data_IF_207298260399
#
_entry.id   IF_207298260399
#
_cell.length_a   1.000
_cell.length_b   1.000
_cell.length_c   1.000
_cell.angle_alpha   90.00
_cell.angle_beta   90.00
_cell.angle_gamma   90.00
#
_symmetry.space_group_name_H-M   'P 1'
#
loop_
_entity.id
_entity.type
_entity.pdbx_description
1 polymer ?
#
# COMPACT_ATOMS: atom_id res chain seq x y z
N UNK A 1 25.44 3.49 25.99
CA UNK A 1 24.82 4.12 24.29
C UNK A 1 23.35 4.42 24.64
N UNK A 2 22.94 5.57 24.29
CA UNK A 2 21.34 6.14 24.40
C UNK A 2 21.00 5.23 23.36
N UNK A 3 19.52 4.31 24.31
CA UNK A 3 18.69 3.61 22.86
C UNK A 3 17.95 4.44 22.06
N UNK A 4 18.12 4.28 20.93
CA UNK A 4 17.78 4.51 19.73
C UNK A 4 15.87 5.03 19.90
N UNK A 5 15.42 6.19 19.46
CA UNK A 5 14.25 6.24 19.94
C UNK A 5 13.86 6.53 18.37
N UNK A 6 12.86 5.96 17.77
CA UNK A 6 12.23 5.94 16.58
C UNK A 6 11.18 7.09 16.61
N UNK A 7 11.39 7.89 15.61
CA UNK A 7 10.73 8.96 15.54
C UNK A 7 9.43 8.30 14.70
N UNK A 8 8.29 9.65 14.73
CA UNK A 8 6.24 9.06 14.26
C UNK A 8 6.62 8.69 12.79
N UNK A 9 7.85 9.58 12.18
CA UNK A 9 8.25 8.98 10.97
C UNK A 9 8.59 7.57 10.55
N UNK A 10 9.65 7.06 11.55
CA UNK A 10 10.13 6.06 11.61
C UNK A 10 8.54 4.96 11.24
N UNK A 11 8.33 5.08 12.65
CA UNK A 11 6.84 3.85 12.74
C UNK A 11 6.03 4.21 11.78
N UNK A 12 5.63 4.98 11.30
CA UNK A 12 4.76 5.38 9.77
C UNK A 12 5.51 4.63 8.82
N UNK A 13 7.11 4.62 8.09
CA UNK A 13 7.68 3.77 7.59
C UNK A 13 7.85 2.58 7.54
N UNK A 14 7.91 1.99 8.63
CA UNK A 14 7.68 0.65 9.19
C UNK A 14 6.74 0.21 8.82
N UNK A 15 5.53 0.62 9.16
CA UNK A 15 3.94 0.89 8.73
C UNK A 15 3.87 0.00 7.21
N UNK A 16 4.52 0.85 6.27
CA UNK A 16 3.99 1.07 4.93
C UNK A 16 4.90 -0.24 4.69
N UNK A 17 6.30 -0.58 4.99
CA UNK A 17 7.23 -1.29 4.48
C UNK A 17 6.72 -3.00 5.19
N UNK A 18 5.98 -2.93 6.39
CA UNK A 18 5.42 -4.17 7.12
C UNK A 18 4.00 -4.61 6.04
N UNK A 19 2.93 -3.67 5.50
CA UNK A 19 2.11 -3.57 4.66
C UNK A 19 2.94 -4.68 3.12
N UNK A 20 3.62 -3.73 2.57
CA UNK A 20 4.75 -4.24 1.16
C UNK A 20 5.09 -5.58 1.47
N UNK A 21 5.79 -6.33 2.52
CA UNK A 21 6.12 -7.42 3.16
C UNK A 21 5.08 -8.29 3.27
N UNK A 22 4.22 -8.20 3.82
CA UNK A 22 2.91 -9.09 3.87
C UNK A 22 1.98 -9.00 2.67
N UNK A 23 2.18 -8.52 1.47
CA UNK A 23 1.39 -8.67 0.30
C UNK A 23 2.71 -9.42 -0.46
N UNK A 24 3.78 -9.57 -0.54
CA UNK A 24 4.80 -10.45 -1.09
C UNK A 24 4.04 -11.88 -0.22
N UNK A 25 4.31 -12.23 0.78
CA UNK A 25 4.21 -13.59 1.37
C UNK A 25 2.76 -13.73 1.84
N UNK A 26 1.77 -13.27 1.26
CA UNK A 26 0.30 -13.27 1.51
C UNK A 26 0.12 -13.43 3.14
N UNK A 27 0.32 -12.54 3.13
CA UNK A 27 0.08 -13.08 5.27
C UNK A 27 -0.97 -12.00 5.20
N UNK A 28 -2.52 -12.04 5.50
CA UNK A 28 -3.40 -11.91 5.58
C UNK A 28 -3.88 -11.39 7.05
N UNK A 29 -3.25 -11.85 8.18
CA UNK A 29 -3.70 -11.25 9.42
C UNK A 29 -2.39 -10.31 9.58
N UNK A 30 -1.25 -10.48 9.12
CA UNK A 30 -0.26 -9.16 8.94
C UNK A 30 -0.66 -8.16 8.11
N UNK A 31 -1.11 -8.33 7.10
CA UNK A 31 -1.63 -7.04 5.98
C UNK A 31 -2.79 -6.03 7.09
N UNK A 32 -3.90 -7.21 7.34
CA UNK A 32 -5.20 -6.45 7.88
C UNK A 32 -4.49 -5.80 8.96
N UNK A 33 -3.92 -6.33 9.72
CA UNK A 33 -3.08 -5.32 11.02
C UNK A 33 -2.64 -4.12 10.70
N UNK A 34 -2.19 -3.58 9.79
CA UNK A 34 -1.83 -2.63 9.33
C UNK A 34 -2.81 -1.35 8.91
N UNK A 35 -4.33 -1.61 9.13
CA UNK A 35 -5.46 -0.92 8.91
C UNK A 35 -6.10 -0.84 10.23
N UNK A 36 -6.61 0.64 10.32
CA UNK A 36 -7.89 0.78 10.97
C UNK A 36 -9.21 0.30 11.25
N UNK A 37 -9.73 -0.02 12.24
CA UNK A 37 -11.05 -0.64 12.06
C UNK A 37 -11.77 0.04 10.79
N UNK A 38 -12.55 1.10 11.11
CA UNK A 38 -12.89 1.93 10.01
C UNK A 38 -12.51 2.44 8.66
N UNK A 39 -11.04 1.73 8.48
CA UNK A 39 -10.22 2.62 6.97
C UNK A 39 -10.92 2.42 6.03
N UNK A 40 -10.20 3.35 5.18
CA UNK A 40 -10.84 3.01 3.87
C UNK A 40 -9.68 2.89 2.77
N UNK A 41 -10.30 2.24 1.78
CA UNK A 41 -9.53 1.99 0.90
C UNK A 41 -9.47 2.13 -0.40
N UNK A 42 -9.36 2.61 -1.50
CA UNK A 42 -9.14 3.45 -2.34
C UNK A 42 -8.35 3.07 -3.63
N UNK A 43 -8.82 2.11 -4.56
CA UNK A 43 -8.37 1.39 -5.84
C UNK A 43 -8.69 2.34 -6.88
N UNK A 44 -9.48 3.26 -7.16
CA UNK A 44 -9.43 3.95 -8.33
C UNK A 44 -11.02 4.67 -7.93
N UNK A 45 -11.26 5.59 -9.36
CA UNK A 45 -12.63 6.14 -9.56
C UNK A 45 -13.94 5.20 -9.19
N UNK A 46 -14.81 5.32 -7.83
CA UNK A 46 -16.13 4.38 -7.98
C UNK A 46 -15.40 2.86 -7.04
N UNK A 47 -14.04 3.28 -6.73
CA UNK A 47 -13.72 1.78 -5.93
C UNK A 47 -13.19 2.01 -4.33
N UNK A 48 -13.92 2.46 -3.81
CA UNK A 48 -13.64 2.46 -2.42
C UNK A 48 -14.19 1.08 -1.51
N UNK A 49 -13.35 0.67 -0.43
CA UNK A 49 -13.87 0.01 0.30
C UNK A 49 -13.80 0.45 1.77
N UNK A 50 -14.94 0.37 2.79
CA UNK A 50 -14.86 1.30 4.20
C UNK A 50 -14.75 -0.01 4.98
N UNK A 51 -14.10 -0.03 6.11
CA UNK A 51 -14.09 -0.58 7.47
C UNK A 51 -12.99 -2.54 6.84
N UNK A 52 -12.25 -2.41 8.11
CA UNK A 52 -10.69 -3.51 8.27
C UNK A 52 -11.39 -4.79 7.41
N UNK A 53 -12.29 -5.25 7.70
CA UNK A 53 -12.95 -6.86 7.16
C UNK A 53 -12.79 -6.83 5.98
N UNK A 54 -13.93 -5.57 5.60
CA UNK A 54 -14.22 -5.65 3.94
C UNK A 54 -12.84 -5.35 3.18
N UNK A 55 -12.02 -4.51 3.50
CA UNK A 55 -10.63 -4.58 3.04
C UNK A 55 -10.25 -5.81 2.80
N UNK A 56 -9.73 -6.69 4.02
CA UNK A 56 -8.73 -7.88 4.22
C UNK A 56 -9.81 -8.90 3.18
N UNK A 57 -11.13 -8.84 2.85
CA UNK A 57 -12.27 -9.80 2.09
C UNK A 57 -11.37 -9.60 1.26
N UNK A 58 -11.47 -8.54 0.41
CA UNK A 58 -11.07 -7.97 -1.07
C UNK A 58 -9.91 -8.28 -1.79
N UNK A 59 -8.67 -8.16 -0.67
CA UNK A 59 -7.41 -8.34 -0.77
C UNK A 59 -6.89 -9.28 -0.93
N UNK A 60 -7.75 -10.69 -0.17
CA UNK A 60 -7.54 -11.99 -0.15
C UNK A 60 -7.91 -12.44 -1.81
N UNK A 61 -9.33 -11.74 -1.69
CA UNK A 61 -10.03 -12.08 -3.36
C UNK A 61 -8.71 -11.97 -4.67
N UNK A 62 -8.27 -10.47 -4.11
CA UNK A 62 -7.24 -9.84 -5.46
C UNK A 62 -6.29 -10.53 -5.37
N UNK A 63 -5.11 -11.41 -4.19
CA UNK A 63 -4.58 -12.02 -4.58
C UNK A 63 -4.40 -13.11 -5.22
N UNK A 64 -5.59 -13.94 -4.68
CA UNK A 64 -5.97 -15.34 -5.51
C UNK A 64 -5.71 -15.25 -6.80
N UNK A 65 -6.07 -13.73 -7.97
CA UNK A 65 -5.51 -13.79 -8.87
C UNK A 65 -4.15 -13.57 -9.47
N UNK A 66 -3.59 -14.00 -8.45
CA UNK A 66 -2.13 -13.40 -8.42
C UNK A 66 -1.35 -15.08 -8.25
N UNK A 67 -0.17 -15.36 -9.47
CA UNK A 67 0.59 -16.87 -9.36
C UNK A 67 2.21 -16.28 -8.24
N UNK A 68 2.50 -14.83 -8.71
CA UNK A 68 3.42 -14.14 -8.10
C UNK A 68 2.98 -12.69 -7.34
N UNK A 69 3.50 -12.08 -6.38
CA UNK A 69 3.65 -10.63 -6.50
C UNK A 69 4.17 -10.39 -5.76
N UNK A 70 4.78 -9.23 -5.82
CA UNK A 70 6.44 -8.56 -5.19
C UNK A 70 6.26 -6.82 -5.40
N UNK A 71 5.64 -6.15 -4.11
CA UNK A 71 5.49 -5.52 -3.93
C UNK A 71 7.21 -4.24 -2.67
N UNK A 72 7.59 -3.24 -3.86
CA UNK A 72 9.15 -2.96 -3.36
C UNK A 72 8.75 -1.17 -3.39
N UNK A 73 8.61 -1.04 -1.77
CA UNK A 73 8.33 0.85 -1.83
C UNK A 73 9.92 1.21 -1.57
N UNK A 74 9.80 2.36 -2.64
CA UNK A 74 10.79 3.08 -3.20
C UNK A 74 11.01 4.22 -2.43
N UNK A 75 10.33 5.45 -2.63
CA UNK A 75 10.55 6.55 -1.29
C UNK A 75 9.40 7.47 -1.22
N UNK A 76 9.38 8.35 -0.11
CA UNK A 76 8.13 8.78 0.60
C UNK A 76 7.82 10.33 1.56
N UNK A 77 6.92 10.51 1.94
CA UNK A 77 7.41 11.72 2.90
C UNK A 77 5.90 11.38 3.25
N UNK A 78 5.88 12.09 4.79
CA UNK A 78 5.45 11.87 5.80
C UNK A 78 5.05 13.00 7.09
N UNK A 79 3.93 13.94 6.70
CA UNK A 79 3.73 15.03 7.24
C UNK A 79 3.08 14.52 8.83
N UNK A 80 3.53 14.69 10.05
CA UNK A 80 2.70 14.45 11.10
C UNK A 80 2.32 15.09 11.78
N UNK A 81 0.72 15.14 12.56
CA UNK A 81 0.13 16.14 13.31
C UNK A 81 -0.73 15.49 14.79
N UNK A 82 0.40 15.55 15.64
CA UNK A 82 -0.11 14.71 17.03
C UNK A 82 -0.64 13.10 16.98
N UNK A 83 -1.98 12.89 16.83
CA UNK A 83 -1.91 11.31 16.30
C UNK A 83 -2.56 11.04 15.30
N UNK A 84 -2.89 11.92 14.13
CA UNK A 84 -2.86 11.89 12.61
C UNK A 84 -1.50 12.27 12.27
N UNK A 85 -1.58 11.57 10.59
CA UNK A 85 -0.64 12.04 9.80
C UNK A 85 -1.33 11.86 8.19
N UNK A 86 -0.67 12.47 7.75
CA UNK A 86 -0.43 12.21 6.10
C UNK A 86 0.98 11.50 5.40
N UNK A 87 0.83 11.15 3.81
CA UNK A 87 1.77 10.91 3.32
C UNK A 87 1.56 10.32 1.80
N UNK A 88 2.50 10.00 1.12
CA UNK A 88 2.53 9.66 -0.23
C UNK A 88 4.21 8.91 -0.30
N UNK A 89 3.57 7.72 -0.53
CA UNK A 89 4.76 6.68 -0.85
C UNK A 89 4.45 5.71 -2.39
N UNK A 90 5.86 5.84 -3.11
CA UNK A 90 6.16 5.55 -4.23
C UNK A 90 6.45 3.90 -4.33
N UNK A 91 6.05 3.01 -5.08
CA UNK A 91 5.61 1.55 -5.12
C UNK A 91 6.02 1.62 -6.81
N UNK A 92 6.79 0.15 -6.71
CA UNK A 92 7.26 -0.71 -7.86
C UNK A 92 6.65 -2.40 -7.37
N UNK A 93 5.33 -2.70 -8.21
CA UNK A 93 5.07 -3.69 -8.02
C UNK A 93 5.37 -4.56 -9.24
N UNK A 94 6.12 -5.84 -9.03
CA UNK A 94 5.92 -7.07 -9.89
C UNK A 94 5.10 -8.19 -10.23
N UNK A 95 4.40 -8.59 -10.58
CA UNK A 95 3.31 -9.82 -10.83
C UNK A 95 3.36 -11.07 -11.74
N UNK A 96 3.08 -11.45 -11.50
CA UNK A 96 2.47 -12.97 -12.68
C UNK A 96 1.12 -13.23 -12.17
N UNK A 97 0.52 -13.27 -13.32
CA UNK A 97 -1.26 -13.92 -13.02
C UNK A 97 -1.43 -15.01 -12.86
N UNK A 98 -2.41 -15.92 -12.18
CA UNK A 98 -2.76 -16.88 -12.21
C UNK A 98 -2.63 -17.40 -13.85
N UNK A 99 -3.15 -16.69 -15.07
CA UNK A 99 -3.05 -17.10 -16.33
C UNK A 99 -1.98 -17.42 -16.98
N UNK A 100 -1.07 -16.49 -16.25
CA UNK A 100 0.69 -16.74 -16.99
C UNK A 100 1.14 -15.23 -17.22
N UNK A 101 0.04 -14.19 -17.42
CA UNK A 101 0.50 -12.95 -17.95
C UNK A 101 1.19 -12.08 -16.40
N UNK A 102 2.64 -11.97 -17.09
CA UNK A 102 3.42 -10.64 -16.36
C UNK A 102 3.75 -9.63 -16.68
N UNK A 103 3.07 -8.74 -15.42
CA UNK A 103 3.14 -7.38 -15.43
C UNK A 103 4.01 -6.41 -14.36
N UNK A 104 3.73 -5.38 -14.33
CA UNK A 104 4.11 -4.15 -13.66
C UNK A 104 3.80 -3.08 -13.30
N UNK A 105 3.34 -2.66 -12.38
CA UNK A 105 2.72 -1.39 -11.86
C UNK A 105 3.47 -0.50 -10.85
N UNK A 106 3.44 0.77 -11.39
CA UNK A 106 4.49 1.48 -11.06
C UNK A 106 3.13 2.47 -10.42
N UNK A 107 3.16 3.24 -9.04
CA UNK A 107 1.64 3.79 -8.37
C UNK A 107 2.69 4.52 -7.07
N UNK A 108 1.86 5.57 -6.79
CA UNK A 108 1.97 5.90 -5.11
C UNK A 108 0.71 5.59 -4.61
N UNK A 109 0.96 5.67 -3.52
CA UNK A 109 -0.18 5.78 -2.26
C UNK A 109 -0.46 7.39 -1.82
N UNK A 110 -1.84 7.43 -1.73
CA UNK A 110 -1.46 8.81 -1.26
C UNK A 110 -2.38 8.27 0.38
N UNK A 111 -1.67 8.64 1.46
CA UNK A 111 -2.21 7.76 2.81
C UNK A 111 -2.47 8.99 3.75
N UNK A 112 -3.10 8.60 4.57
CA UNK A 112 -3.59 8.97 5.99
C UNK A 112 -3.50 7.86 7.29
N UNK A 113 -3.12 8.20 7.98
CA UNK A 113 -2.88 7.57 9.20
C UNK A 113 -2.96 7.95 10.63
N UNK A 114 -3.76 7.00 11.53
CA UNK A 114 -4.37 7.57 12.90
C UNK A 114 -3.79 6.53 13.76
N UNK A 115 -2.92 7.00 14.80
CA UNK A 115 -2.80 6.26 16.32
C UNK A 115 -3.88 5.56 17.13
N UNK A 116 -3.50 4.20 16.95
CA UNK A 116 -4.42 3.26 17.75
C UNK A 116 -3.82 2.74 18.76
N UNK A 117 -4.26 2.90 20.03
CA UNK A 117 -3.56 2.85 21.44
C UNK A 117 -2.23 2.65 20.80
N UNK A 118 -1.70 3.58 20.54
CA UNK A 118 -0.24 3.62 20.48
C UNK A 118 0.28 3.04 19.40
N UNK A 119 -0.15 2.70 18.18
CA UNK A 119 0.32 2.39 17.39
C UNK A 119 -0.55 2.41 15.89
N UNK A 120 0.62 3.08 15.50
CA UNK A 120 -0.07 3.89 13.48
C UNK A 120 -0.79 2.79 13.14
N UNK A 121 -1.53 3.41 12.33
CA UNK A 121 -2.20 2.21 11.39
C UNK A 121 -2.73 3.19 10.57
N UNK A 122 -2.88 3.12 8.90
CA UNK A 122 -3.71 3.49 8.01
C UNK A 122 -5.16 3.47 8.57
N UNK A 123 -5.17 5.24 8.18
CA UNK A 123 -6.72 5.29 8.16
C UNK A 123 -7.51 5.46 6.84
N UNK A 124 -6.82 6.05 5.62
CA UNK A 124 -7.47 5.61 4.31
C UNK A 124 -5.24 5.26 3.57
N UNK A 125 -5.63 4.88 2.49
CA UNK A 125 -4.78 4.03 1.33
C UNK A 125 -5.38 4.65 0.27
N UNK A 126 -5.25 5.73 -0.92
CA UNK A 126 -5.76 5.50 -1.88
C UNK A 126 -4.33 5.19 -3.55
N UNK A 127 -4.13 4.15 -4.16
CA UNK A 127 -3.81 3.92 -5.10
C UNK A 127 -3.77 5.39 -6.24
N UNK A 128 -2.69 5.64 -6.99
CA UNK A 128 -2.60 6.63 -7.89
C UNK A 128 -1.89 5.89 -9.33
N UNK A 129 -1.80 5.12 -9.85
CA UNK A 129 -1.39 4.07 -10.90
C UNK A 129 -0.51 5.41 -11.71
N UNK A 130 0.79 5.21 -12.03
CA UNK A 130 1.45 6.01 -13.38
C UNK A 130 1.42 5.18 -14.32
N UNK A 131 1.72 3.59 -14.13
CA UNK A 131 2.06 2.80 -15.92
C UNK A 131 1.15 1.67 -15.21
N UNK A 132 0.68 0.65 -15.28
CA UNK A 132 0.30 -0.93 -15.67
C UNK A 132 0.12 -1.32 -16.63
N UNK A 133 1.15 -2.50 -16.77
CA UNK A 133 1.26 -3.20 -18.43
C UNK A 133 2.24 -4.39 -18.29
N UNK A 134 2.32 -4.15 -19.29
CA UNK A 134 3.93 -5.45 -19.54
C UNK A 134 5.28 -4.66 -19.05
N UNK A 135 6.00 -5.68 -18.47
CA UNK A 135 7.18 -5.46 -18.35
C UNK A 135 7.96 -4.38 -18.73
N UNK A 136 7.82 -4.58 -20.36
CA UNK A 136 8.81 -3.64 -21.15
C UNK A 136 8.64 -1.91 -20.93
N UNK A 137 7.29 -2.03 -20.77
CA UNK A 137 6.99 -0.62 -20.52
C UNK A 137 5.86 0.12 -21.66
N UNK A 138 5.78 -0.85 -22.61
CA UNK A 138 5.18 -0.80 -23.82
C UNK A 138 3.97 -0.53 -23.66
N UNK A 139 3.26 -0.47 -22.51
CA UNK A 139 1.39 0.49 -22.75
C UNK A 139 1.91 1.93 -22.43
N UNK A 140 0.46 2.62 -22.30
CA UNK A 140 0.48 4.00 -22.38
C UNK A 140 0.41 4.63 -20.70
N UNK A 141 1.52 5.18 -20.38
CA UNK A 141 1.68 5.92 -19.52
C UNK A 141 0.54 6.89 -18.72
N UNK A 142 0.08 6.41 -17.78
CA UNK A 142 -1.38 7.05 -17.20
C UNK A 142 -1.04 9.02 -17.25
N UNK A 143 0.52 9.10 -16.38
CA UNK A 143 0.61 10.63 -15.97
C UNK A 143 1.73 11.10 -16.91
N UNK A 144 1.57 11.06 -18.37
CA UNK A 144 2.63 11.31 -19.28
C UNK A 144 2.25 13.09 -19.71
N UNK A 145 3.17 13.44 -19.57
CA UNK A 145 3.14 14.73 -19.69
C UNK A 145 3.32 15.09 -21.58
N UNK A 146 2.78 15.75 -22.25
CA UNK A 146 3.05 15.41 -23.80
C UNK A 146 3.73 16.97 -24.00
#
# INVERSE_FOLDING_TARGET
MPLMTHTDRDLIAELVHRYADAVVYRDADRWGATWADDARWTLGPGRDVTGRAAIVELWIKAMGTFAAVVQNVVNGEVAVSGDTASGRWYIMEHFRRANGEAGILLAHYDDTYTRVNGDWKFASRALAPQYQGPPDLSAKFLNSVN
#
